data_IF_601736057033
#
_entry.id   IF_601736057033
#
_cell.length_a   1.000
_cell.length_b   1.000
_cell.length_c   1.000
_cell.angle_alpha   90.00
_cell.angle_beta   90.00
_cell.angle_gamma   90.00
#
_symmetry.space_group_name_H-M   'P 1'
#
loop_
_entity.id
_entity.type
_entity.pdbx_description
1 polymer ?
#
# COMPACT_ATOMS: atom_id res chain seq x y z
N UNK A 1 -2.01 2.39 5.38
CA UNK A 1 -1.92 1.57 4.00
C UNK A 1 -1.75 2.45 2.91
N UNK A 2 -1.12 1.99 2.13
CA UNK A 2 -0.65 2.96 0.76
C UNK A 2 -1.48 2.12 -0.32
N UNK A 3 -2.45 2.58 -0.90
CA UNK A 3 -2.86 1.95 -2.47
C UNK A 3 -2.21 2.34 -3.90
N UNK A 4 -2.91 1.81 -4.57
CA UNK A 4 -1.71 2.40 -5.82
C UNK A 4 -2.29 3.88 -6.17
N UNK A 5 -3.60 4.11 -6.50
CA UNK A 5 -3.80 5.77 -7.21
C UNK A 5 -5.72 5.43 -7.15
N UNK A 6 -6.24 6.41 -7.15
CA UNK A 6 -7.44 6.93 -6.43
C UNK A 6 -8.26 6.59 -7.50
N UNK A 7 -9.79 5.58 -7.29
CA UNK A 7 -10.20 5.11 -8.31
C UNK A 7 -11.79 6.19 -8.24
N UNK A 8 -12.71 5.11 -8.99
CA UNK A 8 -13.74 5.78 -9.68
C UNK A 8 -14.73 6.52 -8.46
N UNK A 9 -15.02 5.46 -7.48
CA UNK A 9 -15.87 6.35 -6.10
C UNK A 9 -14.80 7.33 -5.06
N UNK A 10 -14.09 7.27 -5.61
CA UNK A 10 -13.25 7.98 -4.34
C UNK A 10 -13.07 9.53 -5.27
N UNK A 11 -13.30 10.12 -6.39
CA UNK A 11 -13.85 11.44 -6.93
C UNK A 11 -15.16 11.50 -6.82
N UNK A 12 -16.42 10.80 -5.68
CA UNK A 12 -17.53 11.78 -5.87
C UNK A 12 -17.49 12.39 -4.30
N UNK A 13 -17.54 13.80 -4.46
CA UNK A 13 -17.59 14.34 -3.31
C UNK A 13 -18.64 14.16 -2.26
N UNK A 14 -19.55 13.29 -2.33
CA UNK A 14 -20.37 12.33 -1.35
C UNK A 14 -19.32 11.59 -0.26
N UNK A 15 -18.33 11.13 -1.10
CA UNK A 15 -17.20 9.70 -0.24
C UNK A 15 -16.35 10.63 0.49
N UNK A 16 -15.52 11.77 0.29
CA UNK A 16 -14.29 12.15 0.73
C UNK A 16 -13.69 11.09 1.52
N UNK A 17 -13.27 10.04 0.48
CA UNK A 17 -12.29 9.19 1.94
C UNK A 17 -11.66 8.31 0.51
N UNK A 18 -10.20 7.89 0.67
CA UNK A 18 -9.63 6.54 0.32
C UNK A 18 -10.32 5.43 0.38
N UNK A 19 -9.93 4.64 -0.55
CA UNK A 19 -10.20 3.17 -0.24
C UNK A 19 -11.99 2.54 -0.03
N UNK A 20 -12.86 3.62 -0.96
CA UNK A 20 -14.63 3.46 -0.28
C UNK A 20 -15.24 2.29 -1.52
N UNK A 21 -14.39 2.19 -2.67
CA UNK A 21 -14.92 1.14 -3.78
C UNK A 21 -14.49 -0.49 -2.90
N UNK A 22 -14.73 -1.15 -4.16
CA UNK A 22 -14.27 -3.04 -4.13
C UNK A 22 -13.56 -2.91 -3.08
N UNK A 23 -12.26 -2.37 -3.31
CA UNK A 23 -10.84 -2.97 -2.39
C UNK A 23 -11.38 -2.40 -1.25
N UNK A 24 -11.60 -1.07 -0.95
CA UNK A 24 -11.56 -0.65 0.96
C UNK A 24 -12.82 -1.25 1.24
N UNK A 25 -14.18 -2.02 0.83
CA UNK A 25 -14.87 -3.01 0.96
C UNK A 25 -14.08 -3.98 1.97
N UNK A 26 -13.59 -4.62 0.75
CA UNK A 26 -12.98 -6.25 1.39
C UNK A 26 -12.03 -5.82 2.32
N UNK A 27 -11.17 -4.63 2.61
CA UNK A 27 -9.98 -4.16 3.62
C UNK A 27 -11.02 -4.36 4.48
N UNK A 28 -11.75 -3.29 4.86
CA UNK A 28 -12.71 -2.85 6.14
C UNK A 28 -13.36 -4.16 6.43
N UNK A 29 -14.25 -4.98 5.55
CA UNK A 29 -14.57 -5.91 5.90
C UNK A 29 -13.70 -7.39 6.58
N UNK A 30 -12.04 -7.36 6.20
CA UNK A 30 -10.84 -7.99 6.48
C UNK A 30 -10.79 -7.89 7.59
N UNK A 31 -11.07 -6.11 8.21
CA UNK A 31 -10.83 -5.72 9.75
C UNK A 31 -11.49 -6.04 10.81
N UNK A 32 -12.91 -5.78 10.20
CA UNK A 32 -13.79 -6.61 11.15
C UNK A 32 -13.96 -7.82 11.73
N UNK A 33 -13.85 -8.63 10.27
CA UNK A 33 -13.94 -10.47 11.12
C UNK A 33 -12.62 -10.69 11.64
N UNK A 34 -11.64 -9.94 11.88
CA UNK A 34 -10.31 -10.31 12.59
C UNK A 34 -9.78 -9.35 13.53
N UNK A 35 -10.80 -9.57 14.66
CA UNK A 35 -11.07 -8.39 15.59
C UNK A 35 -9.39 -8.78 16.85
N UNK A 36 -9.23 -9.54 16.97
CA UNK A 36 -7.80 -9.77 17.47
C UNK A 36 -6.89 -8.93 17.08
N UNK A 37 -6.72 -8.33 15.70
CA UNK A 37 -6.20 -7.47 15.13
C UNK A 37 -5.97 -6.16 15.65
N UNK A 38 -6.91 -5.85 16.66
CA UNK A 38 -7.48 -4.56 17.45
C UNK A 38 -7.26 -3.10 16.42
N UNK A 39 -8.15 -3.37 15.30
CA UNK A 39 -7.88 -2.27 13.96
C UNK A 39 -9.23 -1.94 13.58
N UNK A 40 -9.79 -0.85 13.83
CA UNK A 40 -11.07 -0.49 13.14
C UNK A 40 -10.54 0.58 11.73
N UNK A 41 -10.32 -0.55 10.32
CA UNK A 41 -10.17 0.36 9.19
C UNK A 41 -10.33 1.53 9.18
N UNK A 42 -11.78 2.05 9.53
CA UNK A 42 -11.83 3.54 9.50
C UNK A 42 -11.71 4.24 10.73
N UNK A 43 -11.00 4.16 11.39
CA UNK A 43 -10.76 5.00 12.54
C UNK A 43 -9.43 5.10 13.03
N UNK A 44 -8.59 3.84 13.12
CA UNK A 44 -7.04 3.62 12.84
C UNK A 44 -6.29 3.27 12.07
N UNK A 45 -6.77 3.37 10.72
CA UNK A 45 -6.18 3.60 9.63
C UNK A 45 -5.41 4.72 8.74
N UNK A 46 -4.82 5.30 8.49
CA UNK A 46 -4.13 6.39 7.42
C UNK A 46 -4.44 5.83 6.18
N UNK A 47 -4.61 6.13 5.12
CA UNK A 47 -4.79 5.94 3.77
C UNK A 47 -4.44 6.54 2.87
N UNK A 48 -3.31 6.54 2.30
CA UNK A 48 -2.85 7.34 1.92
C UNK A 48 -2.28 6.61 -0.29
N UNK A 49 -2.45 6.86 -1.36
CA UNK A 49 -2.26 6.28 -2.78
C UNK A 49 -0.88 7.11 -3.02
N UNK A 50 -0.16 5.85 -4.04
CA UNK A 50 1.78 5.80 -4.26
C UNK A 50 1.38 7.16 -5.41
N UNK A 51 0.39 7.87 -6.13
CA UNK A 51 -0.06 9.02 -6.25
C UNK A 51 -1.27 9.46 -6.24
N UNK A 52 -1.41 10.45 -6.98
CA UNK A 52 -2.56 11.74 -6.69
C UNK A 52 -3.51 11.35 -7.98
N UNK A 53 -3.01 11.08 -8.86
CA UNK A 53 -3.46 10.87 -10.15
C UNK A 53 -4.61 9.65 -10.11
N UNK A 54 -6.00 10.38 -10.48
CA UNK A 54 -6.98 9.50 -10.56
C UNK A 54 -7.42 9.18 -11.95
N UNK A 55 -7.61 7.79 -11.95
CA UNK A 55 -8.19 6.79 -12.94
C UNK A 55 -8.86 5.79 -12.30
N UNK A 56 -10.13 5.76 -12.95
CA UNK A 56 -10.68 4.51 -12.81
C UNK A 56 -10.51 3.15 -12.70
N UNK A 57 -9.56 2.92 -13.33
CA UNK A 57 -8.74 1.44 -13.47
C UNK A 57 -7.49 1.97 -13.36
N UNK A 58 -6.19 0.81 -12.77
CA UNK A 58 -4.97 1.59 -12.82
C UNK A 58 -4.58 1.13 -13.94
N UNK A 59 -4.99 0.31 -15.02
CA UNK A 59 -5.00 -0.17 -16.39
C UNK A 59 -4.79 1.67 -17.68
N UNK A 60 -5.72 2.36 -16.82
CA UNK A 60 -5.53 3.78 -17.34
C UNK A 60 -4.20 4.57 -17.03
N UNK A 61 -4.37 4.62 -15.84
CA UNK A 61 -3.10 5.01 -15.51
C UNK A 61 -1.61 4.28 -16.21
N UNK A 62 -1.57 3.02 -16.80
CA UNK A 62 -0.27 1.74 -17.45
C UNK A 62 -0.61 2.76 -18.72
N UNK A 63 -1.48 3.00 -19.49
CA UNK A 63 -2.08 3.84 -20.35
C UNK A 63 -1.22 5.28 -20.73
N UNK A 64 -1.76 5.98 -19.56
CA UNK A 64 -0.90 7.29 -19.74
C UNK A 64 0.51 7.35 -19.76
N UNK A 65 1.10 6.59 -18.62
CA UNK A 65 2.28 6.53 -18.37
C UNK A 65 2.92 6.08 -19.43
N UNK A 66 2.40 5.23 -20.68
CA UNK A 66 3.29 4.30 -22.18
C UNK A 66 2.92 5.41 -22.79
N UNK A 67 2.10 6.54 -22.58
CA UNK A 67 1.36 6.85 -24.82
C UNK A 67 1.49 8.43 -24.27
N UNK A 68 1.09 9.05 -23.13
CA UNK A 68 1.59 10.31 -22.47
C UNK A 68 2.53 11.09 -23.20
N UNK A 69 2.27 12.65 -23.09
CA UNK A 69 3.55 13.62 -23.36
C UNK A 69 4.19 13.19 -22.89
N UNK A 70 5.89 13.67 -22.71
CA UNK A 70 6.85 13.83 -21.89
C UNK A 70 6.50 14.28 -20.59
N UNK A 71 5.98 15.54 -20.47
CA UNK A 71 5.43 16.14 -19.15
C UNK A 71 4.17 15.63 -18.80
N UNK A 72 3.44 15.36 -18.96
CA UNK A 72 2.48 14.06 -18.56
C UNK A 72 3.00 13.27 -17.84
N UNK A 73 4.14 12.05 -18.01
CA UNK A 73 4.90 11.23 -17.53
C UNK A 73 5.58 11.71 -16.69
N UNK A 74 6.44 12.73 -16.72
CA UNK A 74 6.67 13.34 -15.58
C UNK A 74 6.08 13.46 -14.54
N UNK A 75 5.35 14.66 -14.92
CA UNK A 75 4.67 15.01 -13.68
C UNK A 75 3.86 13.93 -12.80
N UNK A 76 3.40 12.61 -13.58
CA UNK A 76 2.73 11.60 -12.85
C UNK A 76 3.75 10.93 -11.94
N UNK A 77 5.26 10.54 -12.64
CA UNK A 77 6.25 10.38 -11.81
C UNK A 77 6.76 10.95 -10.61
N UNK A 78 7.11 12.38 -10.80
CA UNK A 78 7.24 12.93 -9.53
C UNK A 78 6.14 13.47 -8.41
N UNK A 79 5.07 12.94 -8.85
CA UNK A 79 3.72 12.94 -7.36
C UNK A 79 4.18 11.46 -7.12
N UNK A 80 4.45 10.35 -7.83
CA UNK A 80 5.03 9.39 -7.07
C UNK A 80 6.06 9.59 -5.91
N UNK A 81 7.18 9.99 -6.38
CA UNK A 81 8.17 10.76 -5.31
C UNK A 81 7.41 11.73 -4.10
N UNK A 82 7.20 12.46 -4.46
CA UNK A 82 6.13 12.81 -3.28
C UNK A 82 5.26 12.41 -2.21
N UNK A 83 4.38 11.58 -3.47
CA UNK A 83 3.38 10.65 -2.38
C UNK A 83 4.60 9.46 -1.36
N UNK A 84 5.66 9.36 -1.94
CA UNK A 84 6.51 8.28 -1.04
C UNK A 84 7.16 8.89 -0.24
N UNK A 85 7.45 10.20 -0.18
CA UNK A 85 8.57 11.18 1.09
C UNK A 85 7.12 11.19 2.03
N UNK A 86 6.03 11.79 1.69
CA UNK A 86 5.16 11.74 2.30
C UNK A 86 4.74 10.49 3.37
N UNK A 87 4.56 9.28 2.58
CA UNK A 87 4.63 8.07 3.54
C UNK A 87 5.54 8.13 4.60
N UNK A 88 6.73 7.99 4.09
CA UNK A 88 7.61 8.17 5.02
C UNK A 88 7.64 8.75 6.07
N UNK A 89 7.39 10.07 5.55
CA UNK A 89 7.24 11.10 6.65
C UNK A 89 6.00 11.13 8.06
N UNK A 90 4.79 10.58 7.55
CA UNK A 90 3.98 10.70 8.21
C UNK A 90 4.01 9.05 9.21
N UNK A 91 4.47 7.93 8.87
CA UNK A 91 5.14 6.55 9.06
C UNK A 91 6.41 6.61 10.06
N UNK A 92 7.49 7.20 9.68
CA UNK A 92 8.81 7.33 10.81
C UNK A 92 8.00 8.41 11.49
N UNK A 93 7.64 9.47 11.41
CA UNK A 93 7.09 10.23 12.55
C UNK A 93 6.18 10.18 13.37
N UNK A 94 5.10 8.76 12.90
CA UNK A 94 4.48 8.33 14.19
C UNK A 94 4.97 6.96 14.44
N UNK A 95 5.87 5.73 14.09
CA UNK A 95 6.89 5.64 14.79
C UNK A 95 8.08 6.21 15.77
N UNK A 96 8.67 6.90 15.51
CA UNK A 96 9.01 7.98 16.78
C UNK A 96 8.74 8.38 17.83
N UNK A 97 7.23 8.07 17.80
CA UNK A 97 6.54 9.18 18.66
C UNK A 97 5.59 8.09 19.57
N UNK A 98 5.73 6.63 19.03
CA UNK A 98 4.58 5.45 19.51
C UNK A 98 5.58 5.24 21.03
N UNK A 99 4.90 5.03 22.32
CA UNK A 99 5.62 4.62 23.34
C UNK A 99 5.67 2.93 23.43
N UNK A 100 4.13 2.69 22.73
CA UNK A 100 3.71 1.38 23.10
C UNK A 100 3.21 1.02 21.19
N UNK A 101 3.53 -0.28 21.08
CA UNK A 101 2.69 -1.20 19.45
C UNK A 101 3.06 -0.54 18.12
N UNK A 102 4.13 0.07 17.92
CA UNK A 102 4.73 0.79 16.96
C UNK A 102 4.11 0.33 15.60
N UNK A 103 3.51 1.22 14.69
CA UNK A 103 2.48 1.66 13.44
C UNK A 103 3.48 1.01 12.39
N UNK A 104 2.41 0.23 11.75
CA UNK A 104 3.25 -0.65 9.96
C UNK A 104 2.31 0.14 9.12
N UNK A 105 3.23 0.06 8.29
CA UNK A 105 3.43 0.66 6.87
C UNK A 105 2.95 -0.56 5.68
N UNK A 106 1.90 -0.46 5.28
CA UNK A 106 1.32 -1.75 4.08
C UNK A 106 1.01 -1.38 3.12
N UNK A 107 2.11 -1.51 2.24
CA UNK A 107 2.19 -1.46 0.74
C UNK A 107 1.24 -2.66 -0.09
N UNK A 108 -0.07 -2.63 -0.70
CA UNK A 108 -1.11 -2.55 -1.08
C UNK A 108 -0.68 -3.02 -3.04
N UNK A 109 -0.43 -4.05 -3.87
CA UNK A 109 -0.15 -3.53 -4.65
C UNK A 109 0.84 -4.13 -5.49
N UNK A 110 1.60 -5.54 -4.66
CA UNK A 110 2.62 -6.06 -4.95
C UNK A 110 2.98 -5.78 -6.37
N UNK A 111 2.05 -6.61 -7.41
CA UNK A 111 2.57 -6.64 -8.73
C UNK A 111 2.78 -5.39 -9.61
N UNK A 112 2.64 -4.17 -8.94
CA UNK A 112 2.90 -2.66 -9.72
C UNK A 112 4.29 -2.36 -8.93
N UNK A 113 4.95 -2.93 -7.66
CA UNK A 113 6.02 -2.38 -7.33
C UNK A 113 6.76 -3.04 -7.74
N UNK A 114 6.55 -4.42 -8.51
CA UNK A 114 8.22 -5.21 -9.41
C UNK A 114 8.60 -4.19 -10.37
N UNK A 115 9.99 -4.50 -10.78
CA UNK A 115 10.79 -3.92 -11.89
C UNK A 115 10.45 -3.37 -12.64
N UNK A 116 8.62 -3.88 -13.26
CA UNK A 116 8.34 -3.72 -14.55
C UNK A 116 7.17 -2.92 -14.26
N UNK A 117 6.27 -2.76 -12.74
CA UNK A 117 5.24 -1.80 -12.66
C UNK A 117 4.95 -0.63 -12.76
N UNK A 118 3.95 -0.27 -12.73
CA UNK A 118 4.22 1.31 -12.98
C UNK A 118 4.63 2.16 -11.26
N UNK A 119 4.43 0.96 -10.38
CA UNK A 119 5.34 2.45 -9.24
C UNK A 119 6.50 2.14 -8.98
N UNK A 120 7.53 2.01 -9.68
CA UNK A 120 8.72 1.75 -9.49
C UNK A 120 9.46 2.80 -8.97
N UNK A 121 8.97 4.22 -9.42
CA UNK A 121 9.66 5.48 -9.02
C UNK A 121 9.05 5.81 -7.64
N UNK A 122 8.04 5.08 -7.05
CA UNK A 122 7.43 5.00 -5.89
C UNK A 122 8.41 4.55 -5.24
N UNK A 123 8.22 3.04 -5.10
CA UNK A 123 9.10 1.98 -4.74
C UNK A 123 10.62 2.50 -4.19
N UNK A 124 11.53 3.23 -5.91
CA UNK A 124 12.50 3.62 -5.13
C UNK A 124 12.93 4.46 -4.68
N UNK A 125 12.31 5.72 -4.60
CA UNK A 125 12.20 6.53 -3.55
C UNK A 125 12.05 6.62 -2.25
N UNK A 126 10.88 5.29 -1.91
CA UNK A 126 10.14 4.96 -0.98
C UNK A 126 11.86 4.23 0.13
N UNK A 127 12.28 3.60 -1.02
CA UNK A 127 13.37 2.63 -0.26
C UNK A 127 14.71 3.61 0.37
N UNK A 128 15.25 4.56 -0.80
CA UNK A 128 15.87 5.48 -0.51
C UNK A 128 15.10 6.19 1.14
N UNK A 129 14.07 6.60 1.36
CA UNK A 129 13.58 7.53 2.79
C UNK A 129 14.24 6.36 3.60
N UNK A 130 13.96 5.56 3.85
CA UNK A 130 13.59 4.40 4.92
C UNK A 130 15.38 3.89 5.01
N UNK A 131 16.43 4.57 4.18
CA UNK A 131 17.77 4.44 4.28
C UNK A 131 18.43 4.66 6.10
N UNK A 132 18.69 4.05 6.48
CA UNK A 132 19.45 4.15 7.94
C UNK A 132 18.13 4.55 9.18
N UNK A 133 17.13 3.89 8.84
CA UNK A 133 15.93 4.36 10.15
C UNK A 133 15.31 2.67 10.02
N UNK A 134 15.32 2.63 11.35
CA UNK A 134 14.85 1.26 12.42
C UNK A 134 13.36 0.95 11.53
N UNK A 135 12.50 2.25 11.60
CA UNK A 135 10.64 2.55 11.44
C UNK A 135 10.43 1.17 9.87
N UNK A 136 11.59 0.86 9.18
CA UNK A 136 11.77 -0.24 7.95
C UNK A 136 11.44 -1.32 8.27
N UNK A 137 11.66 -1.69 9.45
CA UNK A 137 11.71 -2.85 10.17
C UNK A 137 9.88 -3.06 10.19
N UNK A 138 8.82 -2.11 10.18
CA UNK A 138 7.50 -2.25 10.06
C UNK A 138 6.75 -1.78 8.57
N UNK A 139 7.65 -1.53 7.69
CA UNK A 139 7.25 -1.76 6.15
C UNK A 139 6.80 -3.06 5.83
N UNK A 140 5.62 -3.49 5.29
CA UNK A 140 5.45 -5.02 4.54
C UNK A 140 4.39 -3.99 3.50
N UNK A 141 5.13 -5.33 2.49
CA UNK A 141 4.12 -5.62 1.25
C UNK A 141 3.66 -6.64 1.04
N UNK A 142 1.93 -6.31 0.26
CA UNK A 142 0.83 -6.93 0.30
C UNK A 142 0.32 -7.32 -1.26
N UNK A 143 -0.50 -8.08 -1.67
CA UNK A 143 -1.51 -8.22 -2.55
C UNK A 143 -2.37 -7.32 -2.19
N UNK A 144 -2.99 -6.77 -3.84
CA UNK A 144 -4.33 -5.30 -3.77
C UNK A 144 -4.97 -6.22 -3.25
N UNK A 145 -6.18 -5.68 -2.49
CA UNK A 145 -7.51 -6.19 -2.13
C UNK A 145 -8.37 -6.40 -2.88
N UNK A 146 -8.31 -5.63 -4.23
CA UNK A 146 -9.31 -5.76 -5.12
C UNK A 146 -9.11 -7.66 -6.11
N UNK A 147 -10.49 -8.23 -6.24
CA UNK A 147 -10.47 -9.08 -6.52
C UNK A 147 -9.87 -10.72 -5.35
N UNK A 148 -10.04 -10.04 -4.13
CA UNK A 148 -9.55 -10.66 -2.85
C UNK A 148 -8.34 -11.29 -2.98
N UNK A 149 -7.00 -11.17 -3.87
CA UNK A 149 -6.20 -11.18 -3.83
C UNK A 149 -5.37 -11.37 -2.69
N UNK A 150 -5.57 -10.07 -2.15
CA UNK A 150 -4.74 -10.13 -0.72
C UNK A 150 -5.45 -11.36 0.07
N UNK A 151 -6.84 -11.52 0.27
CA UNK A 151 -7.09 -13.04 0.95
C UNK A 151 -7.24 -14.01 0.78
N UNK A 152 -6.51 -14.31 -0.67
CA UNK A 152 -6.15 -15.78 -1.63
C UNK A 152 -4.60 -15.68 -0.69
N UNK A 153 -4.04 -14.73 -1.28
CA UNK A 153 -2.54 -14.92 -0.47
C UNK A 153 -2.24 -15.24 0.32
N UNK A 154 -2.91 -14.71 1.58
CA UNK A 154 -2.74 -14.80 3.07
C UNK A 154 -3.54 -16.56 3.40
N UNK A 155 -4.91 -16.42 2.50
CA UNK A 155 -5.16 -17.85 3.33
C UNK A 155 -4.20 -18.89 2.78
N UNK A 156 -3.83 -18.66 1.50
CA UNK A 156 -2.60 -20.08 0.89
C UNK A 156 -1.24 -20.18 1.85
N UNK A 157 -0.82 -18.97 2.40
CA UNK A 157 0.27 -19.06 3.35
C UNK A 157 -0.34 -19.60 4.75
N UNK A 158 -1.40 -19.26 5.41
CA UNK A 158 -1.53 -19.90 6.38
C UNK A 158 -2.39 -21.41 6.23
N UNK A 159 -2.42 -22.06 4.98
CA UNK A 159 -2.72 -23.49 4.60
C UNK A 159 -1.28 -24.40 5.40
N UNK A 160 0.44 -23.64 5.07
CA UNK A 160 1.35 -23.97 5.31
C UNK A 160 1.95 -23.51 6.48
N UNK A 161 1.35 -22.67 7.38
CA UNK A 161 2.11 -21.80 8.65
C UNK A 161 0.84 -22.17 9.87
N UNK A 162 1.24 -23.20 10.86
CA UNK A 162 -0.04 -23.22 11.95
C UNK A 162 0.80 -21.69 12.52
N UNK A 163 0.30 -20.80 12.08
CA UNK A 163 0.83 -19.21 13.42
C UNK A 163 -0.51 -18.82 13.47
N UNK A 164 -0.46 -17.78 14.30
CA UNK A 164 -1.27 -16.84 14.61
C UNK A 164 -2.19 -15.86 13.29
N UNK A 165 -2.58 -15.39 13.38
CA UNK A 165 -3.10 -14.41 12.13
C UNK A 165 -2.24 -13.04 11.74
N UNK A 166 -1.81 -12.65 13.41
CA UNK A 166 -0.81 -10.80 13.04
C UNK A 166 0.72 -11.31 12.67
N UNK A 167 1.32 -12.79 13.06
CA UNK A 167 2.50 -13.85 12.44
C UNK A 167 2.07 -13.75 11.07
N UNK A 168 0.96 -14.38 10.45
CA UNK A 168 0.92 -14.63 9.37
C UNK A 168 1.35 -13.50 8.44
N UNK A 169 0.76 -12.43 8.95
CA UNK A 169 0.48 -10.98 7.92
C UNK A 169 2.13 -10.68 8.36
N UNK A 170 2.93 -10.08 9.33
CA UNK A 170 4.45 -9.99 9.59
C UNK A 170 5.35 -10.92 8.83
N UNK A 171 5.07 -12.29 8.19
CA UNK A 171 5.82 -12.80 7.75
C UNK A 171 5.50 -13.11 6.04
N UNK A 172 4.36 -13.00 5.62
CA UNK A 172 3.95 -12.69 4.19
C UNK A 172 4.39 -11.42 3.78
N UNK A 173 3.93 -10.32 4.21
CA UNK A 173 4.20 -9.23 4.31
C UNK A 173 6.03 -8.59 4.02
N UNK A 174 6.38 -9.66 4.97
CA UNK A 174 8.25 -9.35 5.04
C UNK A 174 8.72 -10.27 3.85
N UNK A 175 8.21 -11.40 3.46
CA UNK A 175 8.37 -12.06 2.05
C UNK A 175 8.77 -11.21 1.00
N UNK A 176 7.57 -10.57 0.73
CA UNK A 176 6.54 -9.63 -0.45
C UNK A 176 8.03 -8.71 0.04
N UNK A 177 8.12 -7.77 0.48
CA UNK A 177 8.72 -6.95 0.54
C UNK A 177 10.20 -6.86 0.37
N UNK A 178 10.68 -8.12 0.73
CA UNK A 178 12.31 -8.40 0.43
C UNK A 178 12.17 -9.01 -1.28
N UNK A 179 11.12 -9.71 -1.47
CA UNK A 179 11.51 -9.39 -3.28
C UNK A 179 11.38 -8.60 -4.19
N UNK A 180 10.48 -7.46 -3.66
CA UNK A 180 10.21 -5.92 -3.96
C UNK A 180 11.59 -5.45 -4.02
N UNK A 181 12.25 -5.03 -2.69
CA UNK A 181 12.73 -4.29 -2.72
C UNK A 181 14.85 -5.00 -2.71
N UNK A 182 14.84 -6.11 -2.81
CA UNK A 182 15.97 -6.87 -2.67
C UNK A 182 16.61 -6.46 -4.30
N UNK A 183 15.62 -6.66 -5.10
CA UNK A 183 15.62 -6.80 -7.31
C UNK A 183 16.53 -5.39 -7.24
#
# INVERSE_FOLDING_TARGET
VIGDNPGKEEQLSSNQKYLVGQSGRIAEGFFRRNPELSTDFRKNVLILNKTPVHTAKTVQLKYILKNGSKEIVELVNESQKKMAQLAFELHNGLYSNAEDGFPELWLVGYSELKKNGIFNGYRNELKKQYEGYSSWNKVFVYQHFSMNRFIVDLNEFRKNNNLPLKKCLEEIGGIHKNEIFSS
#
